data_IF_574273567772
#
_entry.id   IF_574273567772
#
_cell.length_a   1.000
_cell.length_b   1.000
_cell.length_c   1.000
_cell.angle_alpha   90.00
_cell.angle_beta   90.00
_cell.angle_gamma   90.00
#
_symmetry.space_group_name_H-M   'P 1'
#
loop_
_entity.id
_entity.type
_entity.pdbx_description
1 polymer ?
#
# COMPACT_ATOMS: atom_id res chain seq x y z
N UNK A 1 -4.38 14.53 19.45
CA UNK A 1 -4.80 13.37 19.45
C UNK A 1 -4.76 13.84 17.56
N UNK A 2 -4.46 12.91 16.72
CA UNK A 2 -4.58 12.76 15.18
C UNK A 2 -6.15 12.46 14.77
N UNK A 3 -6.56 12.38 14.00
CA UNK A 3 -7.78 11.58 13.79
C UNK A 3 -7.82 10.69 12.45
N UNK A 4 -6.28 10.23 11.19
CA UNK A 4 -6.06 9.50 10.95
C UNK A 4 -4.70 8.92 11.27
N UNK A 5 -4.47 7.59 10.75
CA UNK A 5 -2.89 6.66 11.54
C UNK A 5 -3.00 5.80 10.11
N UNK A 6 -1.30 5.64 9.91
CA UNK A 6 -1.22 4.34 9.31
C UNK A 6 0.00 3.75 10.31
N UNK A 7 -0.05 2.22 10.04
CA UNK A 7 1.09 1.41 10.98
C UNK A 7 0.70 0.04 10.05
N UNK A 8 2.49 -0.77 10.75
CA UNK A 8 2.28 -2.02 10.03
C UNK A 8 3.02 -2.53 10.84
N UNK A 9 3.09 -4.08 11.07
CA UNK A 9 3.78 -4.64 11.55
C UNK A 9 4.84 -5.63 10.65
N UNK A 10 6.33 -5.42 11.03
CA UNK A 10 7.44 -5.82 9.92
C UNK A 10 8.51 -5.99 11.14
N UNK A 11 9.28 -6.98 10.39
CA UNK A 11 10.19 -7.32 11.03
C UNK A 11 11.59 -7.35 10.06
N UNK A 12 11.13 -7.03 8.89
CA UNK A 12 12.45 -6.78 7.88
C UNK A 12 12.76 -4.92 7.72
N UNK A 13 11.97 -4.50 7.24
CA UNK A 13 11.91 -2.74 6.79
C UNK A 13 11.51 -2.31 7.49
N UNK A 14 12.53 -1.21 7.54
CA UNK A 14 11.39 0.12 9.24
C UNK A 14 10.53 0.73 8.01
N UNK A 15 9.38 0.87 8.60
CA UNK A 15 8.32 1.72 8.40
C UNK A 15 6.53 1.70 9.28
N UNK A 16 6.63 2.86 9.11
CA UNK A 16 5.92 4.13 7.88
C UNK A 16 7.33 4.67 7.40
N UNK A 17 7.62 5.09 6.26
CA UNK A 17 8.49 5.63 5.58
C UNK A 17 7.37 7.20 5.77
N UNK A 18 7.75 8.41 5.53
CA UNK A 18 7.87 9.31 5.62
C UNK A 18 8.45 10.44 4.38
N UNK A 19 7.67 11.02 3.40
CA UNK A 19 7.98 10.95 1.78
C UNK A 19 7.48 12.66 1.93
N UNK A 20 8.42 13.46 1.51
CA UNK A 20 8.21 15.11 0.83
C UNK A 20 8.40 15.47 -0.75
N UNK A 21 7.25 15.65 -1.10
CA UNK A 21 7.50 15.53 -2.73
C UNK A 21 6.39 16.53 -3.21
N UNK A 22 6.81 16.65 -4.81
CA UNK A 22 5.76 17.45 -5.38
C UNK A 22 4.26 17.31 -5.17
N UNK A 23 3.55 15.70 -4.66
CA UNK A 23 2.51 15.03 -4.32
C UNK A 23 2.25 15.04 -2.91
N UNK A 24 3.19 16.58 -2.18
CA UNK A 24 2.89 16.82 -0.85
C UNK A 24 3.47 15.95 0.28
N UNK A 25 3.29 16.30 1.30
CA UNK A 25 3.76 15.03 2.04
C UNK A 25 3.33 13.79 2.61
N UNK A 26 3.41 12.98 2.53
CA UNK A 26 2.86 11.79 2.60
C UNK A 26 3.53 10.82 3.86
N UNK A 27 2.78 10.12 4.33
CA UNK A 27 3.57 8.52 4.90
C UNK A 27 2.90 7.66 4.29
N UNK A 28 4.17 6.75 3.91
CA UNK A 28 3.48 4.98 3.45
C UNK A 28 4.20 3.93 4.23
N UNK A 29 3.20 3.20 4.20
CA UNK A 29 3.56 1.27 4.67
C UNK A 29 3.03 0.64 3.05
N UNK A 30 4.13 -0.77 3.27
CA UNK A 30 4.06 -1.56 2.00
C UNK A 30 3.79 -2.94 2.37
N UNK A 31 2.89 -4.04 2.20
CA UNK A 31 2.95 -5.07 1.99
C UNK A 31 3.96 -5.58 0.17
N UNK A 32 5.36 -6.11 0.46
CA UNK A 32 5.30 -5.84 -0.55
C UNK A 32 6.58 -7.54 -0.70
N UNK A 33 6.57 -7.96 -2.13
CA UNK A 33 7.29 -8.92 -2.58
C UNK A 33 7.95 -8.27 -3.80
N UNK A 34 9.10 -7.70 -3.87
CA UNK A 34 9.41 -7.06 -5.04
C UNK A 34 10.92 -8.26 -5.71
N UNK A 35 10.27 -9.31 -6.51
CA UNK A 35 11.58 -9.97 -7.17
C UNK A 35 12.20 -9.49 -8.26
N UNK A 36 12.32 -8.29 -8.75
CA UNK A 36 13.51 -7.36 -9.39
C UNK A 36 13.60 -6.40 -8.97
N UNK A 37 13.79 -5.99 -7.43
CA UNK A 37 14.22 -5.29 -6.90
C UNK A 37 15.44 -4.57 -7.37
N UNK A 38 16.60 -5.76 -7.45
CA UNK A 38 18.17 -4.94 -7.84
C UNK A 38 18.27 -4.09 -9.08
N UNK A 39 17.12 -4.61 -10.45
CA UNK A 39 16.77 -4.29 -11.59
C UNK A 39 16.12 -2.73 -11.44
N UNK A 40 15.22 -2.26 -10.77
CA UNK A 40 14.61 -1.32 -10.13
C UNK A 40 15.53 -0.74 -9.89
N UNK A 41 16.07 -0.83 -8.86
CA UNK A 41 17.41 -0.04 -7.23
C UNK A 41 18.20 0.49 -8.47
N UNK A 42 19.14 -0.10 -9.54
CA UNK A 42 20.41 0.30 -10.53
C UNK A 42 19.55 1.44 -11.62
N UNK A 43 18.10 1.08 -12.25
CA UNK A 43 17.59 2.50 -12.74
C UNK A 43 17.81 3.09 -12.20
N UNK A 44 17.03 3.71 -11.06
CA UNK A 44 16.37 4.60 -10.27
C UNK A 44 18.21 5.56 -9.92
N UNK A 45 19.17 4.37 -9.48
CA UNK A 45 20.26 5.09 -9.17
C UNK A 45 21.15 5.69 -10.23
N UNK A 46 20.79 5.41 -11.30
CA UNK A 46 20.94 5.86 -12.70
C UNK A 46 20.31 7.35 -13.38
N UNK A 47 19.46 7.20 -12.63
CA UNK A 47 18.94 8.67 -12.68
C UNK A 47 19.34 9.50 -11.17
N UNK A 48 20.10 9.00 -10.70
CA UNK A 48 20.59 10.19 -9.70
C UNK A 48 19.75 10.47 -8.48
N UNK A 49 18.63 9.18 -8.36
CA UNK A 49 17.68 9.07 -7.29
C UNK A 49 18.66 8.15 -5.67
N UNK A 50 18.60 8.11 -4.92
CA UNK A 50 19.32 7.97 -4.02
C UNK A 50 18.33 7.51 -2.42
N UNK A 51 18.54 6.83 -1.91
CA UNK A 51 17.97 5.73 -0.90
C UNK A 51 18.65 6.14 0.27
N UNK A 52 17.91 6.63 1.55
CA UNK A 52 18.24 7.13 2.58
C UNK A 52 18.06 6.18 3.94
N UNK A 53 17.10 4.89 3.41
CA UNK A 53 16.62 4.17 4.87
C UNK A 53 17.16 2.52 3.33
N UNK A 54 17.51 2.03 4.60
CA UNK A 54 18.34 0.80 4.27
C UNK A 54 17.71 -0.30 5.12
N UNK A 55 17.12 -1.30 4.68
CA UNK A 55 16.87 -2.49 5.80
C UNK A 55 17.98 -3.80 5.46
N UNK A 56 18.18 -3.81 7.01
CA UNK A 56 19.59 -4.63 7.27
C UNK A 56 20.77 -4.83 6.11
N UNK A 57 20.93 -3.64 5.95
CA UNK A 57 22.24 -3.23 4.74
C UNK A 57 21.38 -3.13 3.55
N UNK A 58 20.40 -3.62 2.95
CA UNK A 58 19.85 -3.64 1.58
C UNK A 58 18.83 -2.36 1.45
N UNK A 59 18.38 -2.16 0.53
CA UNK A 59 17.94 -1.47 -0.05
C UNK A 59 16.33 -1.48 0.56
N UNK A 60 15.72 -0.37 1.13
CA UNK A 60 14.20 -0.98 1.71
C UNK A 60 13.14 -0.67 0.59
N UNK A 61 12.31 -1.53 0.33
CA UNK A 61 11.42 -1.60 -0.39
C UNK A 61 10.45 -0.81 -0.95
N UNK A 62 10.07 -0.28 0.93
CA UNK A 62 9.06 0.85 0.91
C UNK A 62 9.83 2.17 0.14
N UNK A 63 10.49 2.23 0.40
CA UNK A 63 11.77 3.44 -0.37
C UNK A 63 11.13 3.22 -1.97
N UNK A 64 11.67 2.32 -1.89
CA UNK A 64 12.09 1.96 -3.36
C UNK A 64 10.71 2.77 -4.35
N UNK A 65 9.66 1.84 -3.45
CA UNK A 65 7.75 1.88 -4.06
C UNK A 65 7.69 3.49 -3.80
N UNK A 66 8.03 4.13 -3.09
CA UNK A 66 7.54 5.36 -2.96
C UNK A 66 8.68 6.64 -3.48
N UNK A 67 9.65 5.94 -4.09
CA UNK A 67 10.07 6.60 -5.58
C UNK A 67 9.74 6.38 -6.79
N UNK A 68 9.21 5.40 -6.82
CA UNK A 68 8.21 4.48 -8.18
C UNK A 68 7.32 5.86 -8.20
N UNK A 69 6.29 5.74 -6.89
CA UNK A 69 5.28 6.31 -7.16
C UNK A 69 5.74 8.04 -6.95
N UNK A 70 6.52 9.11 -6.76
CA UNK A 70 6.79 10.27 -6.74
C UNK A 70 7.14 10.43 -8.53
N UNK A 71 7.33 9.26 -8.86
CA UNK A 71 7.41 9.98 -10.49
C UNK A 71 6.16 9.89 -11.23
N UNK A 72 4.77 9.35 -10.90
CA UNK A 72 3.64 9.99 -11.34
C UNK A 72 3.57 11.67 -11.18
N UNK A 73 2.31 12.48 -11.32
CA UNK A 73 2.13 13.19 -11.48
C UNK A 73 0.66 13.22 -10.55
N UNK A 74 0.27 12.35 -9.73
CA UNK A 74 -0.63 12.75 -8.75
C UNK A 74 -0.70 10.96 -8.31
N UNK A 75 -1.12 10.43 -7.11
CA UNK A 75 -1.07 9.42 -6.55
C UNK A 75 -1.11 8.14 -7.52
N UNK A 76 -2.59 8.32 -8.17
CA UNK A 76 -2.74 7.30 -8.87
C UNK A 76 -2.19 6.60 -9.93
N UNK A 77 -1.32 7.79 -10.69
CA UNK A 77 -0.36 7.53 -11.87
C UNK A 77 1.00 6.81 -11.23
N UNK A 78 0.84 7.54 -9.95
CA UNK A 78 2.30 7.02 -9.34
C UNK A 78 2.26 5.47 -8.65
N UNK A 79 0.81 5.02 -8.40
CA UNK A 79 0.72 3.91 -8.23
C UNK A 79 0.43 3.09 -9.52
N UNK A 80 -0.01 3.28 -10.80
CA UNK A 80 -0.01 2.49 -11.43
C UNK A 80 1.30 2.25 -12.23
N UNK A 81 2.06 3.03 -11.56
CA UNK A 81 3.62 2.95 -12.24
C UNK A 81 4.23 1.82 -11.41
N UNK A 82 3.80 1.86 -9.95
CA UNK A 82 4.41 0.72 -9.22
C UNK A 82 3.94 -0.20 -9.99
N UNK A 83 2.76 -0.92 -10.13
CA UNK A 83 1.62 -1.98 -10.58
C UNK A 83 2.74 -2.36 -11.93
N UNK A 84 2.72 -1.60 -12.89
CA UNK A 84 3.51 -1.58 -14.33
C UNK A 84 5.02 -2.65 -14.21
N UNK A 85 5.74 -1.60 -12.81
CA UNK A 85 7.03 -1.83 -12.91
C UNK A 85 7.59 -3.02 -12.08
N UNK A 86 7.19 -3.44 -10.98
CA UNK A 86 6.80 -4.11 -9.77
C UNK A 86 6.82 -5.40 -10.24
N UNK A 87 7.70 -6.53 -10.70
CA UNK A 87 7.41 -7.82 -10.37
C UNK A 87 7.65 -8.80 -9.24
N UNK A 88 6.10 -9.01 -8.84
CA UNK A 88 6.04 -10.03 -7.50
C UNK A 88 4.68 -9.00 -7.14
N UNK A 89 4.24 -8.57 -6.09
CA UNK A 89 3.51 -8.31 -5.18
C UNK A 89 3.56 -6.82 -4.27
N UNK A 90 2.55 -5.82 -4.31
CA UNK A 90 2.89 -4.55 -3.56
C UNK A 90 1.30 -3.80 -3.44
N UNK A 91 1.11 -4.36 -1.97
CA UNK A 91 -0.44 -3.63 -1.21
C UNK A 91 0.19 -2.46 -0.56
N UNK A 92 -0.17 -1.34 -0.83
CA UNK A 92 -0.04 -0.10 0.49
C UNK A 92 -0.52 0.81 0.84
N UNK A 93 -0.87 1.13 2.10
CA UNK A 93 -1.74 2.55 2.24
C UNK A 93 -0.67 3.77 2.78
N UNK A 94 -1.07 4.75 2.27
CA UNK A 94 -0.39 5.99 2.43
C UNK A 94 -1.50 7.10 2.98
N UNK A 95 -0.73 7.64 3.99
CA UNK A 95 -1.73 8.96 4.45
C UNK A 95 -0.87 10.05 4.20
N UNK A 96 -1.99 11.07 3.25
CA UNK A 96 -1.54 11.74 3.06
C UNK A 96 -1.45 13.33 3.90
N UNK A 97 -1.34 14.60 4.07
CA UNK A 97 -1.10 15.57 5.25
C UNK A 97 -2.24 16.21 4.94
N UNK A 98 -3.53 15.47 4.32
CA UNK A 98 -4.76 16.34 4.47
C UNK A 98 -5.67 15.83 5.21
N UNK A 99 -5.19 14.46 5.75
CA UNK A 99 -5.83 13.36 6.71
C UNK A 99 -6.57 12.28 5.80
N UNK A 100 -6.43 11.77 4.52
CA UNK A 100 -6.50 10.88 4.04
C UNK A 100 -6.02 10.10 3.75
N UNK A 101 -6.12 8.90 3.75
CA UNK A 101 -5.94 7.79 3.57
C UNK A 101 -6.03 6.84 2.13
N UNK A 102 -4.86 6.64 0.98
CA UNK A 102 -5.03 5.96 -0.17
C UNK A 102 -4.88 4.59 0.24
N UNK A 103 -5.51 3.69 -0.13
CA UNK A 103 -5.23 1.99 -0.09
C UNK A 103 -5.46 1.85 -1.15
N UNK A 104 -4.18 0.74 -1.74
CA UNK A 104 -4.19 0.13 -3.25
C UNK A 104 -3.93 -1.41 -3.27
N UNK A 105 -4.67 -2.36 -3.58
CA UNK A 105 -4.73 -3.55 -3.88
C UNK A 105 -3.24 -3.99 -4.83
N UNK A 106 -2.43 -4.76 -4.62
CA UNK A 106 -1.52 -5.05 -5.83
C UNK A 106 -2.18 -5.49 -6.83
N UNK A 107 -1.59 -5.82 -8.25
CA UNK A 107 -2.21 -5.80 -9.02
C UNK A 107 -2.90 -7.12 -9.59
N UNK A 108 -2.55 -8.26 -8.65
CA UNK A 108 -2.86 -9.48 -9.30
C UNK A 108 -3.88 -9.78 -7.54
N UNK A 109 -4.21 -8.91 -6.71
CA UNK A 109 -4.68 -9.08 -5.70
C UNK A 109 -4.38 -10.49 -4.54
N UNK A 110 -2.95 -10.33 -4.40
CA UNK A 110 -2.17 -11.50 -3.68
C UNK A 110 -2.19 -10.77 -2.06
N UNK A 111 -1.73 -9.33 -1.88
CA UNK A 111 -2.31 -9.64 -0.46
C UNK A 111 -3.73 -8.96 -0.41
N UNK A 112 -4.21 -9.10 0.31
CA UNK A 112 -5.93 -8.74 0.73
C UNK A 112 -5.31 -7.16 0.70
N UNK A 113 -6.48 -6.03 0.79
CA UNK A 113 -6.97 -5.31 1.33
C UNK A 113 -8.23 -4.97 1.82
N UNK A 114 -8.67 -5.03 2.95
CA UNK A 114 -10.41 -5.20 3.29
C UNK A 114 -10.43 -3.90 4.11
N UNK A 115 -11.69 -3.19 3.69
CA UNK A 115 -12.29 -2.07 3.98
C UNK A 115 -13.26 -2.12 5.24
N UNK A 116 -13.04 -1.45 6.37
CA UNK A 116 -14.19 -1.60 7.50
C UNK A 116 -14.86 0.01 7.26
N UNK A 117 -16.13 -0.36 8.19
CA UNK A 117 -16.80 0.95 8.65
C UNK A 117 -17.05 0.70 10.04
N UNK A 118 -17.38 1.78 10.72
CA UNK A 118 -17.98 2.29 11.70
C UNK A 118 -18.72 3.47 11.73
N UNK A 119 -19.21 3.35 12.73
CA UNK A 119 -20.14 5.11 13.04
C UNK A 119 -19.16 6.10 12.64
N UNK A 120 -18.85 6.98 11.84
CA UNK A 120 -17.80 8.15 11.12
C UNK A 120 -16.63 7.84 11.28
N UNK A 121 -16.11 6.26 10.88
CA UNK A 121 -15.14 6.06 10.80
C UNK A 121 -14.97 5.17 9.76
N UNK A 122 -13.39 4.87 8.76
CA UNK A 122 -13.46 3.65 8.19
C UNK A 122 -12.03 3.70 8.65
N UNK A 123 -11.20 2.14 8.29
CA UNK A 123 -10.33 1.49 8.25
C UNK A 123 -10.13 0.66 7.59
N UNK A 124 -8.50 0.54 6.96
CA UNK A 124 -8.22 -0.57 5.94
C UNK A 124 -7.31 -1.61 6.32
N UNK A 125 -7.21 -2.67 6.35
CA UNK A 125 -6.23 -3.83 6.35
C UNK A 125 -6.29 -4.96 5.85
N UNK A 126 -4.71 -5.42 5.63
CA UNK A 126 -4.91 -6.78 5.38
C UNK A 126 -5.65 -8.02 6.26
N UNK A 127 -5.88 -7.91 7.12
CA UNK A 127 -6.49 -9.08 8.38
C UNK A 127 -7.86 -8.44 8.69
N UNK A 128 -8.45 -9.45 8.37
CA UNK A 128 -9.76 -8.94 9.09
C UNK A 128 -10.13 -9.13 10.04
N UNK A 129 -9.43 -10.03 10.81
CA UNK A 129 -10.00 -10.29 12.01
C UNK A 129 -9.71 -9.41 13.25
N UNK A 130 -9.12 -8.48 13.05
CA UNK A 130 -8.78 -7.58 14.01
C UNK A 130 -10.32 -6.18 13.51
N UNK A 131 -11.18 -6.59 12.71
CA UNK A 131 -12.71 -5.56 12.66
C UNK A 131 -13.66 -6.15 13.89
N UNK A 132 -13.77 -7.67 14.25
CA UNK A 132 -14.30 -7.63 15.22
C UNK A 132 -14.45 -7.06 16.50
N UNK A 133 -13.02 -6.66 16.83
CA UNK A 133 -12.09 -6.61 18.17
C UNK A 133 -12.27 -5.32 18.31
N UNK A 134 -12.48 -4.26 17.12
CA UNK A 134 -12.61 -2.81 16.94
C UNK A 134 -13.85 -2.22 16.71
N UNK A 135 -15.32 -3.02 16.78
CA UNK A 135 -16.53 -2.69 16.59
C UNK A 135 -16.38 -2.00 14.89
N UNK A 136 -15.60 -2.91 14.15
CA UNK A 136 -15.80 -2.21 12.85
C UNK A 136 -17.04 -3.53 12.22
N UNK A 137 -17.70 -3.16 11.18
CA UNK A 137 -18.23 -4.00 10.66
C UNK A 137 -17.30 -3.99 8.88
N UNK A 138 -17.41 -5.19 8.45
CA UNK A 138 -16.87 -5.19 6.99
C UNK A 138 -17.67 -4.72 5.86
N UNK A 139 -17.23 -3.64 5.30
CA UNK A 139 -17.49 -3.18 3.79
C UNK A 139 -17.74 -3.79 3.09
N UNK A 140 -16.44 -4.14 2.74
CA UNK A 140 -15.91 -4.59 1.57
C UNK A 140 -14.20 -5.13 1.37
N UNK A 141 -13.94 -6.15 0.32
CA UNK A 141 -12.70 -6.59 -0.59
C UNK A 141 -12.39 -5.68 -1.52
N UNK A 142 -11.34 -5.22 -1.29
CA UNK A 142 -10.95 -4.00 -2.75
C UNK A 142 -10.74 -5.72 -3.36
N UNK A 143 -10.75 -5.04 -5.03
CA UNK A 143 -10.16 -6.58 -5.66
C UNK A 143 -8.94 -6.12 -6.09
N UNK A 144 -8.17 -6.79 -7.31
CA UNK A 144 -6.99 -6.42 -8.09
C UNK A 144 -6.63 -5.33 -8.48
N UNK A 145 -5.47 -4.42 -8.31
CA UNK A 145 -4.94 -3.11 -8.46
C UNK A 145 -6.34 -2.14 -8.16
N UNK A 146 -6.84 -2.30 -7.21
CA UNK A 146 -8.13 -1.70 -7.48
C UNK A 146 -7.29 -0.43 -6.30
N UNK A 147 -7.44 0.90 -6.61
CA UNK A 147 -7.43 2.31 -5.34
C UNK A 147 -8.60 2.76 -5.32
N UNK A 148 -8.53 2.88 -3.38
CA UNK A 148 -9.52 4.09 -3.15
C UNK A 148 -8.82 4.70 -2.25
N UNK A 149 -9.83 6.06 -2.46
CA UNK A 149 -9.42 6.79 -1.49
C UNK A 149 -10.78 6.87 -0.07
N UNK A 150 -9.96 7.14 1.01
CA UNK A 150 -11.06 6.87 2.56
C UNK A 150 -10.75 8.44 3.33
N UNK A 151 -11.81 9.04 3.94
CA UNK A 151 -11.95 9.80 4.84
C UNK A 151 -12.85 9.70 5.85
N UNK A 152 -13.14 10.34 6.32
CA UNK A 152 -13.90 10.28 7.55
C UNK A 152 -15.54 10.05 6.93
N UNK A 153 -15.89 10.75 5.81
CA UNK A 153 -16.90 11.45 5.26
C UNK A 153 -17.31 9.82 4.29
N UNK A 154 -16.38 8.48 3.33
CA UNK A 154 -16.36 7.75 2.80
C UNK A 154 -15.32 7.03 2.17
N UNK A 155 -15.64 6.63 1.32
CA UNK A 155 -14.70 5.64 0.24
C UNK A 155 -14.88 6.13 -1.03
N UNK A 156 -13.89 6.68 -1.75
CA UNK A 156 -13.42 7.13 -2.80
C UNK A 156 -13.15 6.05 -3.85
N UNK A 157 -13.68 5.30 -5.05
CA UNK A 157 -12.53 4.70 -5.70
C UNK A 157 -12.18 5.32 -7.10
N UNK A 158 -10.77 5.20 -6.76
CA UNK A 158 -9.82 5.89 -7.25
C UNK A 158 -9.94 5.47 -8.89
N UNK A 159 -9.28 3.88 -8.68
CA UNK A 159 -9.34 3.21 -10.22
C UNK A 159 -9.93 1.70 -9.85
N UNK A 160 -10.44 1.46 -11.22
CA UNK A 160 -11.69 0.46 -10.52
C UNK A 160 -10.43 -0.83 -10.91
N UNK A 161 -11.20 -2.08 -10.07
CA UNK A 161 -10.31 -3.61 -10.13
C UNK A 161 -10.19 -3.67 -11.55
N UNK A 162 -9.03 -4.78 -11.55
CA UNK A 162 -8.73 -5.61 -12.76
C UNK A 162 -9.78 -6.49 -12.81
N UNK A 163 -9.85 -7.21 -13.91
CA UNK A 163 -10.65 -8.69 -13.79
C UNK A 163 -9.99 -10.09 -13.46
N UNK A 164 -8.40 -10.05 -13.51
CA UNK A 164 -8.06 -11.23 -13.01
C UNK A 164 -6.91 -11.59 -11.58
N UNK A 165 -7.41 -11.99 -10.71
CA UNK A 165 -7.19 -11.91 -9.42
C UNK A 165 -6.07 -13.56 -9.81
N UNK A 166 -4.99 -13.34 -8.99
CA UNK A 166 -4.00 -14.57 -8.73
C UNK A 166 -4.22 -14.83 -7.23
N UNK A 167 -4.95 -15.82 -6.92
CA UNK A 167 -5.13 -16.69 -5.35
C UNK A 167 -3.62 -17.39 -4.66
N UNK A 168 -3.34 -16.44 -4.12
CA UNK A 168 -2.00 -16.87 -3.35
C UNK A 168 -2.54 -18.26 -2.27
N UNK A 169 -1.60 -19.36 -2.71
CA UNK A 169 -2.20 -20.41 -2.23
C UNK A 169 -1.84 -20.40 -0.57
N UNK A 170 -0.19 -19.98 -0.37
CA UNK A 170 0.55 -19.95 0.84
C UNK A 170 -0.32 -19.02 1.69
N UNK A 171 -0.73 -18.04 1.34
CA UNK A 171 -1.97 -17.09 2.52
C UNK A 171 -3.36 -17.98 2.49
N UNK A 172 -3.65 -18.47 1.82
CA UNK A 172 -4.38 -18.87 2.10
C UNK A 172 -4.22 -20.65 3.26
N UNK A 173 -3.32 -21.05 3.00
CA UNK A 173 -3.26 -22.20 4.15
C UNK A 173 -2.53 -21.61 5.77
N UNK A 174 -1.72 -20.96 5.13
CA UNK A 174 -0.69 -20.30 6.48
C UNK A 174 -1.53 -19.11 7.26
N UNK A 175 -2.40 -18.40 6.84
CA UNK A 175 -3.07 -17.26 7.56
C UNK A 175 -4.82 -17.64 7.60
N UNK A 176 -5.22 -18.56 6.93
CA UNK A 176 -6.51 -18.96 6.88
C UNK A 176 -7.69 -17.89 6.38
N UNK A 177 -7.04 -17.44 5.42
CA UNK A 177 -8.37 -16.23 4.99
C UNK A 177 -9.45 -17.09 4.66
N UNK A 178 -10.77 -16.41 4.97
CA UNK A 178 -11.35 -17.25 4.32
C UNK A 178 -11.81 -16.86 2.65
#
# INVERSE_FOLDING_TARGET
KGNAGIGIISDTDPQPIIINSHLGRFAIVTVAKIVNLEEIEAELLSKNMHFAELSSGNTNQTELISLLIIQGRNFVEGIENVFRRVKGSCSMLLLSEDGSIIAARDKWGRTPIVIGRKDGAYAATSESSSFPNLDYEIDRYLGPGEIVRMTADGVEQLRKPEEKMQICSFLWVYYGFP
#
